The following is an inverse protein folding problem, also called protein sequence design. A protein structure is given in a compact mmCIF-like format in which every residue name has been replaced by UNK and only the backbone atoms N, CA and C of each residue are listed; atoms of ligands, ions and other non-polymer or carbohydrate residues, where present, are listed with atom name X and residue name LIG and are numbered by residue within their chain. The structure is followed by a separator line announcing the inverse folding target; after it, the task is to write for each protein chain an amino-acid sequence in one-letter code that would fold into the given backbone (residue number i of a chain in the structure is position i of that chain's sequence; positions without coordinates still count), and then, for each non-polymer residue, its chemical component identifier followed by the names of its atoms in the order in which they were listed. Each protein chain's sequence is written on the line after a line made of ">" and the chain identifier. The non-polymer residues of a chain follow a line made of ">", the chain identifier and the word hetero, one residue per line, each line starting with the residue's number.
data_IF_569722541169
#
_entry.id   IF_569722541169
#
_cell.length_a   1.000
_cell.length_b   1.000
_cell.length_c   1.000
_cell.angle_alpha   90.00
_cell.angle_beta   90.00
_cell.angle_gamma   90.00
#
_symmetry.space_group_name_H-M   'P 1'
#
loop_
_entity.id
_entity.type
_entity.pdbx_description
1 polymer ?
#
# COMPACT_ATOMS: atom_id res chain seq x y z
N UNK A 1 -17.27 10.99 -24.41
CA UNK A 1 -15.98 10.22 -23.41
C UNK A 1 -15.41 10.58 -22.78
N UNK A 2 -14.98 11.04 -21.54
CA UNK A 2 -14.18 11.52 -20.83
C UNK A 2 -12.43 11.63 -21.11
N UNK A 3 -11.81 12.64 -21.17
CA UNK A 3 -9.89 12.83 -21.93
C UNK A 3 -9.63 12.08 -20.91
N UNK A 4 -9.97 11.93 -20.06
CA UNK A 4 -8.78 10.36 -19.11
C UNK A 4 -9.09 8.99 -19.40
N UNK A 5 -10.46 8.71 -19.96
CA UNK A 5 -10.54 7.65 -20.59
C UNK A 5 -10.40 7.10 -21.88
N UNK A 6 -10.25 8.64 -22.46
CA UNK A 6 -9.09 8.18 -23.62
C UNK A 6 -7.98 8.12 -23.64
N UNK A 7 -7.45 8.40 -22.65
CA UNK A 7 -5.94 8.82 -22.83
C UNK A 7 -5.78 7.17 -22.11
N UNK A 8 -6.73 6.42 -21.52
CA UNK A 8 -6.23 5.40 -20.93
C UNK A 8 -6.18 3.94 -22.05
N UNK A 9 -7.06 4.32 -22.78
CA UNK A 9 -7.52 3.62 -23.90
C UNK A 9 -6.78 3.52 -24.89
N UNK A 10 -5.70 4.84 -25.60
CA UNK A 10 -4.83 5.07 -26.03
C UNK A 10 -3.27 4.49 -25.57
N UNK A 11 -3.00 4.44 -24.35
CA UNK A 11 -2.03 3.89 -23.48
C UNK A 11 -1.99 2.10 -23.54
N UNK A 12 -2.99 2.12 -23.36
CA UNK A 12 -3.59 0.33 -23.44
C UNK A 12 -3.14 0.06 -24.13
N UNK A 13 -3.91 0.29 -25.95
CA UNK A 13 -3.87 -0.31 -27.21
C UNK A 13 -2.65 -0.18 -27.45
N UNK A 14 -1.45 0.90 -27.06
CA UNK A 14 -0.71 1.32 -27.47
C UNK A 14 0.32 -0.20 -27.02
N UNK A 15 0.39 -0.11 -25.59
CA UNK A 15 0.65 -1.22 -25.24
C UNK A 15 0.77 -2.31 -25.21
N UNK A 16 -0.57 -3.06 -25.89
CA UNK A 16 -1.28 -3.99 -26.44
C UNK A 16 -0.46 -4.53 -27.60
N UNK A 17 0.26 -3.43 -28.37
CA UNK A 17 0.71 -3.43 -29.29
C UNK A 17 2.44 -3.89 -29.59
N UNK A 18 2.86 -3.09 -28.90
CA UNK A 18 4.11 -2.36 -28.34
C UNK A 18 4.98 -3.18 -27.28
N UNK A 19 4.37 -4.06 -26.24
CA UNK A 19 4.95 -4.32 -25.18
C UNK A 19 6.42 -4.42 -24.88
N UNK A 20 6.58 -5.67 -26.19
CA UNK A 20 7.55 -6.29 -26.50
C UNK A 20 9.11 -5.06 -26.24
N UNK A 21 8.69 -4.14 -26.84
CA UNK A 21 9.66 -3.50 -26.86
C UNK A 21 9.83 -2.50 -25.47
N UNK A 22 9.41 -2.60 -24.61
CA UNK A 22 9.14 -1.94 -23.32
C UNK A 22 10.63 -2.76 -22.40
N UNK A 23 11.00 -2.08 -21.70
CA UNK A 23 11.62 -2.54 -20.61
C UNK A 23 10.58 -3.00 -19.17
N UNK A 24 11.32 -4.20 -18.24
CA UNK A 24 10.30 -4.11 -17.78
C UNK A 24 10.42 -2.67 -16.72
N UNK A 25 10.87 -2.17 -16.06
CA UNK A 25 10.97 -0.76 -15.56
C UNK A 25 9.83 0.24 -16.23
N UNK A 26 9.76 0.00 -18.22
CA UNK A 26 8.96 0.72 -18.38
C UNK A 26 7.51 0.14 -18.10
N UNK A 27 7.33 -1.06 -18.57
CA UNK A 27 5.95 -1.32 -18.30
C UNK A 27 5.59 -1.25 -17.05
N UNK A 28 6.33 -1.08 -16.06
CA UNK A 28 6.31 -1.04 -14.52
C UNK A 28 5.70 0.68 -14.27
N UNK A 29 6.24 1.59 -15.38
CA UNK A 29 5.81 3.05 -14.76
C UNK A 29 4.80 2.89 -15.38
N UNK A 30 4.51 2.20 -16.52
CA UNK A 30 3.56 2.82 -17.40
C UNK A 30 2.13 2.09 -17.27
N UNK A 31 2.24 0.89 -16.11
CA UNK A 31 0.75 0.63 -15.41
C UNK A 31 0.08 1.45 -14.48
N UNK A 32 1.51 1.90 -14.02
CA UNK A 32 1.12 2.85 -12.62
C UNK A 32 0.71 3.87 -12.85
N UNK A 33 1.20 4.18 -13.97
CA UNK A 33 0.17 5.38 -14.99
C UNK A 33 -1.14 5.55 -15.21
N UNK A 34 -1.51 4.06 -16.29
CA UNK A 34 -3.10 3.79 -16.39
C UNK A 34 -3.67 3.71 -14.82
N UNK A 35 -3.12 2.86 -14.19
CA UNK A 35 -4.05 2.58 -12.47
C UNK A 35 -4.12 4.50 -11.89
N UNK A 36 -3.22 5.09 -12.13
CA UNK A 36 -3.86 6.36 -11.92
C UNK A 36 -4.61 7.25 -12.66
N UNK A 37 -4.86 7.24 -13.39
CA UNK A 37 -5.67 8.03 -14.52
C UNK A 37 -7.09 6.84 -14.66
N UNK A 38 -7.46 5.63 -14.21
CA UNK A 38 -8.30 4.57 -14.14
C UNK A 38 -9.10 5.38 -12.75
N UNK A 39 -8.12 5.34 -11.79
CA UNK A 39 -8.69 5.64 -10.45
C UNK A 39 -9.61 7.10 -10.90
N UNK A 40 -8.96 8.70 -11.61
CA UNK A 40 -9.22 10.06 -11.45
C UNK A 40 -10.32 9.75 -12.42
N UNK A 41 -10.59 8.89 -13.14
CA UNK A 41 -11.78 8.79 -14.11
C UNK A 41 -12.62 8.58 -13.92
N UNK A 42 -12.37 7.50 -12.45
CA UNK A 42 -13.59 6.68 -12.00
C UNK A 42 -13.68 7.66 -10.57
N UNK A 43 -13.56 8.87 -10.28
CA UNK A 43 -13.70 9.45 -8.93
C UNK A 43 -13.21 8.63 -7.80
N UNK A 44 -12.38 7.81 -7.48
CA UNK A 44 -11.77 6.91 -6.62
C UNK A 44 -11.29 7.97 -6.21
N UNK A 45 -11.36 8.72 -4.41
CA UNK A 45 -10.39 9.30 -3.71
C UNK A 45 -9.16 9.19 -3.79
N UNK A 46 -8.35 9.76 -4.35
CA UNK A 46 -6.83 9.62 -4.07
C UNK A 46 -6.66 8.55 -2.68
N UNK A 47 -6.35 7.57 -2.50
CA UNK A 47 -5.73 7.06 -1.22
C UNK A 47 -4.16 7.63 -1.84
N UNK A 48 -3.89 8.60 -1.45
CA UNK A 48 -2.44 8.96 -1.66
C UNK A 48 -0.94 8.52 -1.24
N UNK A 49 -2.14 6.93 -0.46
CA UNK A 49 -0.34 6.56 0.61
C UNK A 49 -0.66 5.29 0.37
N UNK A 50 -1.01 4.57 -0.39
CA UNK A 50 -1.47 2.82 -0.38
C UNK A 50 -0.83 2.54 -1.42
N UNK A 51 0.23 2.04 -1.46
CA UNK A 51 0.66 1.26 -2.82
C UNK A 51 0.29 0.01 -2.84
N UNK A 52 0.52 -0.84 -3.80
CA UNK A 52 0.64 -2.62 -4.16
C UNK A 52 1.58 -2.73 -3.05
N UNK A 53 3.02 -2.37 -3.13
CA UNK A 53 3.93 -2.83 -2.61
C UNK A 53 3.83 -2.58 -0.57
N UNK A 54 3.44 -1.56 -0.46
CA UNK A 54 2.80 -1.27 1.08
C UNK A 54 2.13 -2.34 1.38
N UNK A 55 1.02 -2.63 0.69
CA UNK A 55 -0.02 -3.72 0.85
C UNK A 55 0.61 -5.04 1.30
N UNK A 56 1.97 -5.50 0.30
CA UNK A 56 2.41 -6.72 0.65
C UNK A 56 3.28 -6.94 1.89
N UNK A 57 3.97 -5.37 1.95
CA UNK A 57 4.75 -5.06 3.29
C UNK A 57 3.91 -5.39 4.54
N UNK A 58 2.25 -4.94 4.95
CA UNK A 58 1.45 -5.19 5.70
C UNK A 58 0.94 -6.31 5.75
N UNK A 59 0.50 -7.07 4.56
CA UNK A 59 0.81 -8.42 5.18
C UNK A 59 1.57 -9.02 5.72
N UNK A 60 2.87 -9.01 5.48
CA UNK A 60 4.48 -9.93 6.03
C UNK A 60 3.76 -8.83 7.43
N UNK A 61 3.57 -8.02 8.05
CA UNK A 61 3.69 -7.26 9.06
C UNK A 61 2.68 -7.25 9.97
N UNK A 62 1.64 -7.97 10.01
CA UNK A 62 0.23 -8.05 10.15
C UNK A 62 0.15 -9.95 10.50
N UNK A 63 1.28 -10.34 9.90
CA UNK A 63 1.30 -12.00 10.29
C UNK A 63 2.59 -12.16 11.61
N UNK A 64 3.30 -11.03 11.37
CA UNK A 64 3.99 -11.18 12.67
C UNK A 64 3.68 -10.27 13.77
N UNK A 65 2.83 -9.97 13.63
CA UNK A 65 1.71 -9.60 14.81
C UNK A 65 0.88 -10.34 15.01
N UNK A 66 -0.07 -11.05 14.52
CA UNK A 66 -0.96 -11.88 15.16
C UNK A 66 -0.65 -13.31 15.31
N UNK A 67 0.30 -13.84 14.33
CA UNK A 67 0.57 -15.21 14.16
C UNK A 67 1.84 -15.24 14.96
N UNK A 68 2.71 -14.92 14.21
CA UNK A 68 3.92 -14.96 15.20
C UNK A 68 4.43 -13.91 16.33
N UNK A 69 3.02 -13.17 17.33
CA UNK A 69 3.44 -12.10 18.05
C UNK A 69 4.47 -12.27 18.65
N UNK A 70 5.04 -11.36 17.63
CA UNK A 70 6.54 -10.84 17.79
C UNK A 70 6.65 -9.23 17.55
N UNK A 71 5.92 -8.41 18.83
CA UNK A 71 5.89 -7.08 18.48
C UNK A 71 6.93 -6.02 18.07
N UNK A 72 8.15 -6.18 18.91
CA UNK A 72 9.27 -5.77 18.07
C UNK A 72 9.68 -6.06 17.20
N UNK A 73 9.36 -7.39 16.76
CA UNK A 73 9.88 -7.55 15.38
C UNK A 73 9.05 -6.39 14.20
N UNK A 74 7.93 -6.53 14.43
CA UNK A 74 6.86 -6.07 13.76
C UNK A 74 7.04 -4.17 13.54
N UNK A 75 7.38 -3.77 15.02
CA UNK A 75 8.01 -2.49 15.31
C UNK A 75 8.84 -1.85 14.09
N UNK A 76 10.12 -2.61 14.29
CA UNK A 76 11.40 -2.74 12.80
C UNK A 76 11.08 -2.77 11.84
N UNK A 77 9.95 -3.60 11.83
CA UNK A 77 9.79 -3.55 9.81
C UNK A 77 8.81 -2.90 9.63
N UNK A 78 8.01 -1.93 10.72
CA UNK A 78 7.23 -0.75 10.37
C UNK A 78 8.03 0.25 10.23
N UNK A 79 9.23 0.28 11.05
CA UNK A 79 10.13 1.53 10.75
C UNK A 79 10.43 1.64 9.58
N UNK A 80 11.59 0.27 9.00
CA UNK A 80 12.14 0.04 7.95
C UNK A 80 11.14 0.14 6.66
N UNK A 81 9.78 -0.14 6.96
CA UNK A 81 9.05 0.27 5.56
C UNK A 81 8.44 1.52 5.86
N UNK A 82 8.68 2.68 6.82
CA UNK A 82 8.26 3.52 6.80
C UNK A 82 6.84 3.50 6.74
N UNK A 83 6.03 2.31 7.46
CA UNK A 83 4.67 2.51 8.15
C UNK A 83 4.78 3.53 8.90
N UNK A 84 3.83 4.34 9.42
CA UNK A 84 3.81 4.62 10.88
C UNK A 84 1.94 4.28 11.10
N UNK A 85 1.48 5.16 12.23
CA UNK A 85 0.49 4.70 12.74
C UNK A 85 -0.54 5.43 11.82
N UNK A 86 -0.82 6.16 10.99
CA UNK A 86 -1.59 6.72 10.28
C UNK A 86 -1.63 5.97 8.73
N UNK A 87 -0.76 5.32 8.60
CA UNK A 87 -0.48 4.55 7.72
C UNK A 87 -0.97 3.24 7.79
N UNK A 88 -0.90 2.52 9.28
CA UNK A 88 -1.55 1.04 9.63
C UNK A 88 -3.02 1.15 9.67
N UNK A 89 -3.12 2.26 10.14
CA UNK A 89 -4.97 2.53 9.88
C UNK A 89 -5.42 2.65 8.65
N UNK A 90 -4.72 3.45 7.59
CA UNK A 90 -5.15 3.63 6.00
C UNK A 90 -5.09 2.11 5.87
N UNK A 91 -4.10 1.10 5.84
CA UNK A 91 -3.88 0.06 5.11
C UNK A 91 -5.11 -0.97 5.93
N UNK A 92 -5.50 -1.04 7.13
CA UNK A 92 -6.71 -1.66 7.41
C UNK A 92 -7.82 -1.23 6.70
N UNK A 93 -8.43 -0.13 6.61
CA UNK A 93 -9.37 0.38 6.33
C UNK A 93 -9.46 -0.36 4.96
N UNK A 94 -8.03 -0.37 3.99
CA UNK A 94 -7.91 -0.74 2.50
C UNK A 94 -7.59 -2.22 2.64
N UNK A 95 -7.38 -2.74 2.85
CA UNK A 95 -7.00 -4.08 3.13
C UNK A 95 -7.79 -5.42 3.88
N UNK A 96 -8.44 -4.51 5.02
CA UNK A 96 -9.42 -5.09 6.16
C UNK A 96 -8.64 -5.77 7.16
N UNK A 97 -9.54 -5.76 8.44
CA UNK A 97 -9.22 -5.85 9.52
C UNK A 97 -8.54 -7.28 10.00
N UNK A 98 -7.90 -8.14 9.86
CA UNK A 98 -7.09 -9.35 10.05
C UNK A 98 -6.48 -8.75 11.31
N UNK A 99 -6.67 -9.52 12.26
CA UNK A 99 -5.65 -10.04 13.42
C UNK A 99 -5.97 -8.34 14.23
N UNK A 100 -7.55 -7.74 13.93
CA UNK A 100 -7.88 -6.36 14.86
C UNK A 100 -7.67 -6.59 16.17
N UNK A 101 -7.47 -7.04 16.92
CA UNK A 101 -7.44 -7.43 18.19
C UNK A 101 -5.75 -7.30 18.87
N UNK A 102 -4.88 -7.58 18.38
CA UNK A 102 -3.42 -8.16 18.33
C UNK A 102 -3.11 -6.97 17.70
N UNK A 103 -3.67 -6.26 16.58
CA UNK A 103 -2.80 -5.23 16.00
C UNK A 103 -3.44 -3.96 16.57
N UNK A 104 -4.50 -3.69 17.41
CA UNK A 104 -4.71 -2.74 18.23
C UNK A 104 -4.09 -2.74 19.29
N UNK A 105 -3.43 -4.15 19.79
CA UNK A 105 -2.96 -3.85 21.24
C UNK A 105 -1.48 -3.85 20.38
N UNK A 106 -0.55 -3.91 19.73
CA UNK A 106 0.61 -3.41 19.25
C UNK A 106 0.62 -1.82 19.09
N UNK A 107 -0.82 -1.58 18.66
CA UNK A 107 -0.64 -0.26 18.51
C UNK A 107 -0.12 0.64 19.62
N UNK A 108 -1.16 0.06 20.62
CA UNK A 108 -1.74 0.84 21.96
C UNK A 108 -0.21 0.41 22.87
N UNK A 109 0.89 -0.52 22.61
CA UNK A 109 1.74 -0.91 23.52
C UNK A 109 3.18 0.19 22.37
N UNK A 110 2.78 0.14 21.15
CA UNK A 110 3.75 1.35 20.56
C UNK A 110 3.58 2.62 21.08
N UNK A 111 2.37 3.07 20.98
CA UNK A 111 2.35 4.58 22.02
C UNK A 111 2.66 4.60 23.22
N UNK A 112 2.93 3.74 23.86
CA UNK A 112 3.18 3.68 25.57
C UNK A 112 4.57 3.28 25.70
N UNK A 113 5.01 3.39 24.52
CA UNK A 113 6.90 3.30 24.26
C UNK A 113 7.25 1.60 24.77
N UNK A 114 6.21 0.57 24.87
CA UNK A 114 6.63 -0.37 24.61
C UNK A 114 7.13 -1.16 23.57
N UNK A 115 7.55 -0.67 22.40
CA UNK A 115 8.06 -0.70 21.67
C UNK A 115 8.97 0.11 21.41
N UNK A 116 10.21 0.12 20.31
CA UNK A 116 11.15 1.02 20.08
C UNK A 116 10.10 1.90 18.69
N UNK A 117 9.47 1.58 18.65
CA UNK A 117 8.53 2.48 17.38
C UNK A 117 7.97 3.69 17.83
N UNK A 118 8.61 4.90 17.02
CA UNK A 118 7.42 5.87 17.30
C UNK A 118 6.37 6.28 16.01
N UNK A 119 5.22 5.70 16.15
CA UNK A 119 4.26 5.59 14.95
C UNK A 119 3.82 7.17 14.99
N UNK A 120 4.72 8.01 14.61
CA UNK A 120 4.33 9.65 14.37
C UNK A 120 3.65 10.06 12.64
N UNK A 121 2.92 9.61 12.65
CA UNK A 121 2.57 9.86 11.11
C UNK A 121 0.74 10.10 11.16
#
# INVERSE_FOLDING_TARGET
>A
MNNKVKEVLGIASYLTYHWRQYSFEQLEKEMVRICGLCNKALGVPKNDSITDFERGQWSVIQNVIGYVENYSLAAELCREAGIGYKKIKALQKDCGYSYKEEVNNFLKESRNGGTDLKLEN
#
